data_IF_635998051760
#
_entry.id   IF_635998051760
#
_cell.length_a   1.000
_cell.length_b   1.000
_cell.length_c   1.000
_cell.angle_alpha   90.00
_cell.angle_beta   90.00
_cell.angle_gamma   90.00
#
_symmetry.space_group_name_H-M   'P 1'
#
loop_
_entity.id
_entity.type
_entity.pdbx_description
1 polymer ?
#
# COMPACT_ATOMS: atom_id res chain seq x y z
N UNK A 1 -9.50 -27.85 11.79
CA UNK A 1 -9.08 -27.87 11.03
C UNK A 1 -7.10 -27.84 10.88
N UNK A 2 -6.43 -27.93 10.98
CA UNK A 2 -5.22 -27.84 10.59
C UNK A 2 -4.57 -27.09 8.95
N UNK A 3 -4.19 -25.71 9.43
CA UNK A 3 -3.83 -25.15 7.85
C UNK A 3 -1.98 -25.81 7.66
N UNK A 4 -1.98 -25.69 6.57
CA UNK A 4 -0.56 -25.88 5.64
C UNK A 4 0.25 -24.43 6.07
N UNK A 5 1.76 -23.87 6.85
CA UNK A 5 2.11 -22.90 7.21
C UNK A 5 2.15 -21.46 6.03
N UNK A 6 2.25 -22.33 4.83
CA UNK A 6 2.61 -21.42 3.89
C UNK A 6 1.10 -20.98 3.43
N UNK A 7 -0.08 -21.81 3.87
CA UNK A 7 -1.96 -20.59 3.30
C UNK A 7 -2.17 -19.57 4.80
N UNK A 8 -0.60 -18.94 5.16
CA UNK A 8 -1.28 -17.90 6.10
C UNK A 8 -2.19 -16.64 5.46
N UNK A 9 -2.58 -16.34 3.90
CA UNK A 9 -3.13 -15.48 3.89
C UNK A 9 -4.81 -16.46 3.79
N UNK A 10 -4.95 -17.96 4.72
CA UNK A 10 -6.50 -17.63 5.16
C UNK A 10 -6.61 -17.62 6.52
N UNK A 11 -5.47 -16.92 6.88
CA UNK A 11 -5.76 -16.48 8.30
C UNK A 11 -5.71 -14.87 8.32
N UNK A 12 -4.83 -14.73 7.66
CA UNK A 12 -4.64 -13.03 8.04
C UNK A 12 -5.00 -12.77 6.40
N UNK A 13 -6.06 -11.58 6.37
CA UNK A 13 -6.30 -11.11 5.07
C UNK A 13 -5.46 -9.82 4.96
N UNK A 14 -4.34 -10.11 3.85
CA UNK A 14 -3.78 -9.00 3.31
C UNK A 14 -4.16 -7.80 3.02
N UNK A 15 -4.02 -6.42 2.59
CA UNK A 15 -4.16 -5.80 2.45
C UNK A 15 -4.17 -6.05 0.58
N UNK A 16 -4.71 -5.39 -0.18
CA UNK A 16 -4.49 -4.92 -1.42
C UNK A 16 -4.12 -3.49 -1.52
N UNK A 17 -2.84 -3.46 -1.75
CA UNK A 17 -2.09 -2.21 -2.47
C UNK A 17 -1.68 -1.90 -3.74
N UNK A 18 -1.63 -1.15 -4.38
CA UNK A 18 -0.92 -0.64 -5.72
C UNK A 18 0.40 0.19 -5.58
N UNK A 19 1.34 -1.06 -6.08
CA UNK A 19 2.51 0.50 -6.02
C UNK A 19 2.75 0.71 -7.39
N UNK A 20 2.65 1.92 -7.71
CA UNK A 20 2.88 2.91 -9.31
C UNK A 20 4.78 3.00 -9.01
N UNK A 21 5.27 2.70 -10.11
CA UNK A 21 6.77 3.29 -10.76
C UNK A 21 6.42 3.77 -11.81
N UNK A 22 7.60 4.51 -12.03
CA UNK A 22 8.08 4.71 -13.53
C UNK A 22 9.69 3.78 -13.72
N UNK A 23 9.87 4.06 -14.90
CA UNK A 23 11.39 3.35 -15.08
C UNK A 23 11.98 4.77 -15.84
N UNK A 24 13.39 4.75 -16.01
CA UNK A 24 14.18 5.60 -15.91
C UNK A 24 13.55 6.38 -18.04
N UNK A 25 13.29 5.83 -18.57
CA UNK A 25 13.07 5.94 -19.64
C UNK A 25 10.94 6.56 -19.49
N UNK A 26 10.59 6.73 -18.29
CA UNK A 26 9.07 7.36 -18.15
C UNK A 26 8.34 6.20 -18.41
N UNK A 27 8.37 5.19 -18.57
CA UNK A 27 7.08 4.19 -18.41
C UNK A 27 6.88 3.92 -17.42
N UNK A 28 5.71 4.02 -17.71
CA UNK A 28 4.43 3.82 -15.52
C UNK A 28 4.12 2.47 -15.27
N UNK A 29 4.54 2.00 -14.41
CA UNK A 29 4.20 0.39 -14.26
C UNK A 29 3.33 0.63 -12.98
N UNK A 30 2.62 -0.54 -12.73
CA UNK A 30 1.47 -0.83 -11.31
C UNK A 30 1.82 -2.34 -11.17
N UNK A 31 1.68 -2.70 -9.75
CA UNK A 31 1.95 -4.16 -9.49
C UNK A 31 1.51 -4.04 -8.15
N UNK A 32 0.16 -4.96 -8.31
CA UNK A 32 -0.44 -5.22 -7.05
C UNK A 32 -0.05 -6.03 -5.36
N UNK A 33 0.42 -5.23 -4.66
CA UNK A 33 1.20 -5.91 -3.25
C UNK A 33 0.15 -6.05 -2.43
N UNK A 34 0.07 -7.11 -1.63
CA UNK A 34 -0.40 -7.36 -0.21
C UNK A 34 0.70 -7.38 0.82
N UNK A 35 2.23 -7.84 0.79
CA UNK A 35 3.21 -7.44 1.90
C UNK A 35 3.65 -6.51 2.35
N UNK A 36 2.38 -5.65 2.60
CA UNK A 36 3.08 -4.00 2.60
C UNK A 36 3.06 -3.77 4.49
N UNK A 37 3.34 -2.97 5.44
CA UNK A 37 3.62 -2.57 6.60
C UNK A 37 4.13 -1.37 6.56
N UNK A 38 3.90 -0.50 7.84
CA UNK A 38 4.33 0.49 8.41
C UNK A 38 5.42 -0.10 9.21
N UNK A 39 6.51 0.80 9.32
CA UNK A 39 7.29 0.25 10.45
C UNK A 39 7.23 1.10 11.56
N UNK A 40 7.41 0.73 12.57
CA UNK A 40 6.70 1.14 14.11
C UNK A 40 6.67 3.11 13.97
N UNK A 41 5.99 3.51 15.06
CA UNK A 41 5.93 4.79 15.33
C UNK A 41 7.24 4.93 16.19
N UNK A 42 7.62 6.60 15.78
CA UNK A 42 7.45 7.67 14.98
C UNK A 42 8.20 7.33 13.53
N UNK A 43 8.29 6.16 13.00
CA UNK A 43 9.25 6.38 11.91
C UNK A 43 8.21 6.72 10.77
N UNK A 44 8.50 7.51 9.79
CA UNK A 44 8.20 7.52 8.62
C UNK A 44 8.28 6.21 7.42
N UNK A 45 8.74 5.32 8.24
CA UNK A 45 8.72 3.78 7.06
C UNK A 45 7.92 3.06 6.98
N UNK A 46 8.36 2.52 5.67
CA UNK A 46 7.35 1.60 5.33
C UNK A 46 7.99 0.37 4.72
N UNK A 47 7.81 -0.88 4.99
CA UNK A 47 8.06 -2.10 4.30
C UNK A 47 7.37 -2.70 3.71
N UNK A 48 8.13 -3.34 2.25
CA UNK A 48 7.36 -4.14 1.23
C UNK A 48 8.04 -5.59 1.18
N UNK A 49 7.24 -6.22 1.48
CA UNK A 49 8.34 -7.80 0.58
C UNK A 49 7.94 -7.77 -1.04
N UNK A 50 9.10 -8.51 -1.93
CA UNK A 50 8.81 -8.94 -3.52
C UNK A 50 9.72 -10.03 -3.78
N UNK A 51 8.85 -10.20 -4.89
CA UNK A 51 10.18 -11.55 -5.52
C UNK A 51 11.19 -10.64 -6.34
N UNK A 52 12.17 -11.17 -7.00
CA UNK A 52 12.95 -10.85 -7.52
C UNK A 52 12.75 -10.47 -8.90
N UNK A 53 12.22 -10.93 -9.78
CA UNK A 53 11.51 -10.55 -10.91
C UNK A 53 10.12 -10.23 -10.88
N UNK A 54 10.46 -7.81 -11.19
CA UNK A 54 9.43 -7.35 -10.79
C UNK A 54 10.01 -6.14 -11.38
N UNK A 55 9.09 -5.54 -12.26
CA UNK A 55 9.19 -4.10 -13.42
C UNK A 55 9.57 -3.18 -12.10
N UNK A 56 8.81 -3.29 -11.01
CA UNK A 56 8.48 -2.60 -9.64
C UNK A 56 9.52 -2.38 -9.21
N UNK A 57 10.36 -3.60 -8.51
CA UNK A 57 11.74 -3.39 -7.97
C UNK A 57 12.71 -3.20 -8.81
N UNK A 58 12.96 -3.04 -9.90
CA UNK A 58 13.93 -2.63 -11.04
C UNK A 58 13.90 -1.29 -11.52
N UNK A 59 12.78 -1.28 -11.43
CA UNK A 59 12.15 0.56 -11.37
C UNK A 59 12.42 1.14 -10.04
N UNK A 60 11.64 0.87 -9.05
CA UNK A 60 12.72 1.33 -7.49
C UNK A 60 14.38 1.55 -7.10
N UNK A 61 14.63 0.52 -7.99
CA UNK A 61 15.87 0.48 -7.75
C UNK A 61 16.92 1.71 -8.46
N UNK A 62 16.45 2.07 -9.76
CA UNK A 62 16.98 2.60 -10.57
C UNK A 62 16.56 4.27 -10.44
N UNK A 63 15.14 4.45 -10.04
CA UNK A 63 14.87 5.62 -9.73
C UNK A 63 14.80 6.21 -8.30
N UNK A 64 14.79 5.17 -7.46
CA UNK A 64 14.60 5.12 -5.66
C UNK A 64 13.24 5.88 -5.43
N UNK A 65 12.40 5.88 -6.52
CA UNK A 65 11.30 6.88 -6.00
C UNK A 65 9.76 5.89 -6.61
N UNK A 66 8.43 5.70 -6.15
CA UNK A 66 7.66 5.04 -6.07
C UNK A 66 6.50 5.33 -5.30
N UNK A 67 5.44 4.87 -5.55
CA UNK A 67 3.75 5.67 -4.90
C UNK A 67 3.14 4.32 -4.27
N UNK A 68 2.56 4.10 -3.30
CA UNK A 68 1.80 2.97 -2.77
C UNK A 68 0.94 3.71 -2.52
N UNK A 69 -0.53 3.17 -3.43
CA UNK A 69 -1.74 3.51 -3.29
C UNK A 69 -2.26 2.36 -2.71
N UNK A 70 -3.47 3.24 -1.86
CA UNK A 70 -4.49 2.68 -1.22
C UNK A 70 -5.91 2.12 -2.19
N UNK A 71 -6.10 1.24 -1.93
CA UNK A 71 -7.14 0.89 -2.78
C UNK A 71 -8.70 0.71 -1.89
N UNK A 72 -10.03 0.93 -2.36
CA UNK A 72 -10.95 0.77 -2.40
C UNK A 72 -11.62 -0.96 -2.82
N UNK A 73 -12.40 -1.22 -2.20
CA UNK A 73 -13.49 -1.95 -2.94
C UNK A 73 -13.68 -1.89 -4.65
N UNK A 74 -14.14 -0.83 -5.25
CA UNK A 74 -13.96 -0.59 -6.49
C UNK A 74 -12.96 -0.88 -7.52
N UNK A 75 -11.95 -0.66 -6.90
CA UNK A 75 -10.54 -1.08 -7.99
C UNK A 75 -10.31 -2.29 -7.84
N UNK A 76 -11.19 -3.44 -7.61
CA UNK A 76 -11.38 -5.14 -7.40
C UNK A 76 -10.86 -5.46 -9.66
N UNK A 77 -11.88 -4.87 -10.00
CA UNK A 77 -11.45 -4.54 -11.52
C UNK A 77 -10.01 -4.82 -11.76
N UNK A 78 -9.22 -3.93 -10.96
CA UNK A 78 -7.57 -3.34 -11.44
C UNK A 78 -6.74 -4.30 -11.09
N UNK A 79 -7.45 -5.63 -10.17
CA UNK A 79 -6.20 -5.95 -9.71
C UNK A 79 -6.11 -7.47 -10.76
N UNK A 80 -6.38 -8.08 -11.48
CA UNK A 80 -5.77 -9.10 -12.03
C UNK A 80 -5.04 -8.51 -13.03
N UNK A 81 -5.49 -7.11 -14.10
CA UNK A 81 -4.76 -6.70 -15.27
C UNK A 81 -3.45 -6.32 -14.57
N UNK A 82 -3.11 -5.71 -13.82
CA UNK A 82 -2.10 -4.96 -13.47
C UNK A 82 -1.44 -6.19 -12.42
N UNK A 83 -1.17 -7.30 -12.26
CA UNK A 83 -0.72 -8.73 -11.67
C UNK A 83 -0.40 -9.49 -13.03
N UNK A 84 -1.00 -9.66 -14.52
CA UNK A 84 -0.64 -10.02 -15.11
C UNK A 84 1.11 -9.65 -15.36
N UNK A 85 1.67 -10.61 -16.47
CA UNK A 85 2.67 -10.47 -16.71
C UNK A 85 2.80 -9.81 -17.90
N UNK A 86 3.57 -8.44 -18.17
CA UNK A 86 3.91 -7.39 -19.05
C UNK A 86 4.93 -7.19 -19.62
N UNK A 87 5.44 -7.30 -20.88
CA UNK A 87 6.94 -6.70 -21.17
C UNK A 87 7.13 -5.08 -20.31
N UNK A 88 8.67 -4.88 -19.94
CA UNK A 88 8.16 -3.71 -19.61
C UNK A 88 8.19 -2.36 -19.95
N UNK A 89 7.74 -2.52 -21.00
CA UNK A 89 7.76 -1.12 -22.18
C UNK A 89 5.95 -1.20 -21.96
N UNK A 90 5.46 -2.39 -21.35
CA UNK A 90 3.79 -2.01 -21.23
C UNK A 90 3.69 -0.68 -20.32
N UNK A 91 2.68 -0.19 -20.41
CA UNK A 91 2.00 1.38 -19.33
C UNK A 91 0.96 0.12 -18.77
N UNK A 92 0.75 -0.02 -17.54
CA UNK A 92 -0.41 -1.11 -16.90
C UNK A 92 -1.25 0.24 -16.33
N UNK A 93 -1.21 1.43 -16.40
CA UNK A 93 -2.40 2.34 -16.27
C UNK A 93 -3.01 2.39 -17.49
N UNK A 94 -2.59 2.25 -18.71
CA UNK A 94 -3.59 1.78 -19.91
C UNK A 94 -3.88 0.68 -20.01
N UNK A 95 -3.35 -0.13 -19.39
CA UNK A 95 -3.77 -1.70 -19.51
C UNK A 95 -4.86 -2.31 -18.65
N UNK A 96 -5.01 -1.55 -17.22
CA UNK A 96 -5.93 -1.62 -16.60
C UNK A 96 -6.74 -0.50 -16.50
N UNK A 97 -6.44 0.51 -17.66
CA UNK A 97 -7.98 1.59 -17.63
C UNK A 97 -8.21 2.50 -16.07
N UNK A 98 -7.21 2.60 -15.74
CA UNK A 98 -6.60 3.56 -14.57
C UNK A 98 -6.31 4.96 -14.76
N UNK A 99 -6.84 6.12 -14.49
CA UNK A 99 -6.46 7.43 -14.41
C UNK A 99 -5.17 7.53 -13.58
N UNK A 100 -4.22 8.66 -14.09
CA UNK A 100 -3.36 8.92 -13.21
C UNK A 100 -3.50 9.78 -11.94
N UNK A 101 -3.24 9.95 -10.95
CA UNK A 101 -3.02 11.38 -10.03
C UNK A 101 -2.16 11.75 -10.04
N UNK A 102 -1.15 12.64 -10.27
CA UNK A 102 0.02 13.59 -10.24
C UNK A 102 0.81 13.30 -9.05
N UNK A 103 1.31 13.34 -8.69
CA UNK A 103 2.03 13.34 -7.34
C UNK A 103 2.86 14.88 -7.10
N UNK A 104 3.36 14.69 -5.74
CA UNK A 104 3.51 16.30 -5.21
C UNK A 104 5.07 16.38 -5.23
N UNK A 105 5.47 15.02 -4.87
CA UNK A 105 7.26 14.91 -4.41
C UNK A 105 7.94 14.42 -5.32
N UNK A 106 7.49 12.83 -5.83
CA UNK A 106 7.96 11.95 -6.54
C UNK A 106 7.06 11.56 -7.58
N UNK A 107 8.50 11.56 -9.13
CA UNK A 107 7.97 11.21 -10.20
C UNK A 107 6.75 10.55 -10.44
N UNK A 108 6.61 9.10 -10.17
CA UNK A 108 5.84 8.02 -10.24
C UNK A 108 4.53 8.43 -9.78
N UNK A 109 3.53 8.63 -11.01
CA UNK A 109 2.02 8.93 -10.30
C UNK A 109 1.18 8.12 -9.38
N UNK A 110 0.24 8.75 -8.59
CA UNK A 110 -0.52 7.67 -8.01
C UNK A 110 -1.58 7.43 -9.32
N UNK A 111 -2.79 6.63 -8.44
CA UNK A 111 -3.60 5.99 -9.05
C UNK A 111 -4.96 6.74 -8.53
N UNK A 112 -5.69 7.65 -9.40
CA UNK A 112 -6.96 8.78 -9.28
C UNK A 112 -8.14 7.22 -8.52
N UNK A 113 -9.26 7.27 -7.60
CA UNK A 113 -10.07 6.51 -6.68
C UNK A 113 -9.10 6.07 -5.92
N UNK A 114 -7.83 5.66 -5.74
CA UNK A 114 -7.46 5.12 -4.39
C UNK A 114 -8.07 6.23 -2.86
N UNK A 115 -8.36 5.53 -1.88
CA UNK A 115 -8.68 6.69 -0.88
C UNK A 115 -7.23 7.17 0.21
N UNK A 116 -6.42 6.65 -0.41
CA UNK A 116 -5.57 7.29 -0.16
C UNK A 116 -3.79 7.38 -0.83
N UNK A 117 -2.72 8.03 -0.96
CA UNK A 117 -1.36 7.50 -1.47
C UNK A 117 -0.33 8.33 -0.49
N UNK A 118 0.41 7.65 -0.42
CA UNK A 118 2.17 7.06 0.05
C UNK A 118 3.04 7.74 -0.62
N UNK A 119 3.70 8.47 -0.81
CA UNK A 119 4.89 8.81 -1.91
C UNK A 119 6.21 8.64 -1.61
N UNK A 120 6.96 8.09 -1.87
CA UNK A 120 8.11 7.24 -1.20
C UNK A 120 9.32 7.29 -1.88
N UNK A 121 10.42 7.67 -1.48
CA UNK A 121 11.80 7.37 -1.36
C UNK A 121 12.23 6.13 -1.03
N UNK A 122 13.11 5.57 -1.81
CA UNK A 122 14.08 4.23 -1.45
C UNK A 122 15.12 4.81 -0.17
N UNK A 123 14.59 3.78 1.24
CA UNK A 123 15.53 4.15 2.21
C UNK A 123 16.97 3.26 2.14
N UNK A 124 16.07 1.78 1.70
CA UNK A 124 17.14 0.46 1.99
C UNK A 124 16.58 -0.51 1.14
N UNK A 125 17.74 -1.33 0.45
CA UNK A 125 17.04 -2.85 0.10
C UNK A 125 17.68 -3.69 1.14
N UNK A 126 17.00 -4.80 1.53
CA UNK A 126 17.39 -5.97 2.43
C UNK A 126 17.18 -7.21 1.21
N UNK A 127 18.01 -7.81 1.01
CA UNK A 127 18.27 -8.57 -0.44
C UNK A 127 18.63 -10.32 0.47
N UNK A 128 17.54 -11.26 0.11
CA UNK A 128 17.60 -12.46 0.76
C UNK A 128 17.57 -12.78 -0.80
N UNK A 129 18.55 -14.57 -0.48
CA UNK A 129 18.19 -15.19 -1.90
C UNK A 129 16.98 -15.10 -2.19
N UNK A 130 15.35 -15.21 -1.60
CA UNK A 130 14.18 -15.94 -2.62
C UNK A 130 13.36 -14.16 -2.18
N UNK A 131 13.85 -13.42 -1.42
CA UNK A 131 12.96 -12.27 -1.93
C UNK A 131 13.50 -10.86 -1.31
N UNK A 132 13.28 -9.65 -1.42
CA UNK A 132 13.90 -8.25 -0.90
C UNK A 132 12.35 -7.87 0.08
N UNK A 133 12.87 -7.26 0.71
CA UNK A 133 12.63 -6.25 1.33
C UNK A 133 12.81 -5.06 1.14
N UNK A 134 11.93 -3.71 0.80
CA UNK A 134 12.14 -2.25 -0.07
C UNK A 134 11.29 -1.84 1.48
N UNK A 135 12.96 -1.17 1.92
CA UNK A 135 12.49 -0.04 3.34
C UNK A 135 12.16 1.31 2.16
N UNK A 136 10.90 1.78 2.47
CA UNK A 136 10.48 3.09 1.71
C UNK A 136 10.99 4.38 2.77
N UNK A 137 11.04 5.15 2.37
CA UNK A 137 10.71 6.85 3.23
C UNK A 137 9.48 7.41 2.67
N UNK A 138 8.31 7.51 3.52
CA UNK A 138 7.74 7.90 3.43
C UNK A 138 7.61 10.04 2.92
N UNK A 139 7.51 10.86 1.93
CA UNK A 139 8.12 11.92 2.23
C UNK A 139 6.67 12.60 1.58
N UNK A 140 5.85 11.80 1.35
CA UNK A 140 4.13 13.13 1.00
C UNK A 140 3.21 11.87 1.77
N UNK A 141 2.29 12.21 2.39
CA UNK A 141 1.28 10.99 2.59
C UNK A 141 -0.06 12.17 2.71
N UNK A 142 -1.20 11.50 1.50
CA UNK A 142 -2.52 12.15 1.34
C UNK A 142 -3.32 11.19 1.54
N UNK A 143 -5.14 11.44 2.02
CA UNK A 143 -6.15 10.80 2.03
C UNK A 143 -6.77 11.92 0.89
N UNK A 144 -7.72 10.99 0.62
CA UNK A 144 -9.07 11.57 -0.18
C UNK A 144 -10.12 12.16 1.05
N UNK A 145 -10.29 13.80 0.54
CA UNK A 145 -10.86 14.46 1.69
C UNK A 145 -12.55 13.74 1.52
N UNK A 146 -12.94 12.98 0.70
CA UNK A 146 -13.89 12.44 1.07
C UNK A 146 -14.19 11.28 2.46
N UNK A 147 -12.72 10.58 2.30
CA UNK A 147 -12.84 9.57 3.27
C UNK A 147 -12.68 10.13 4.91
N UNK A 148 -11.89 11.45 4.86
CA UNK A 148 -11.29 12.39 5.67
C UNK A 148 -12.64 12.75 7.15
N UNK A 149 -12.30 12.58 8.28
CA UNK A 149 -13.26 13.21 9.50
C UNK A 149 -12.77 14.50 10.06
N UNK A 150 -13.34 15.26 10.35
CA UNK A 150 -12.73 16.38 11.00
C UNK A 150 -12.02 16.24 12.39
N UNK A 151 -11.85 14.99 12.40
CA UNK A 151 -10.98 14.46 13.80
C UNK A 151 -9.28 13.83 13.41
N UNK A 152 -9.72 13.98 12.03
CA UNK A 152 -8.28 13.44 11.67
C UNK A 152 -7.91 12.20 11.54
N UNK A 153 -9.61 11.31 12.14
CA UNK A 153 -10.36 9.59 11.87
C UNK A 153 -10.55 9.74 10.39
N UNK A 154 -10.53 8.37 9.82
CA UNK A 154 -11.25 8.11 8.56
C UNK A 154 -12.24 7.37 8.22
N UNK A 155 -12.99 6.98 7.35
CA UNK A 155 -13.80 6.99 6.84
C UNK A 155 -14.11 5.55 6.87
N UNK A 156 -13.99 4.27 7.17
CA UNK A 156 -13.66 3.33 6.73
C UNK A 156 -15.16 3.01 5.74
N UNK A 157 -16.00 3.39 6.08
CA UNK A 157 -17.23 3.15 5.59
C UNK A 157 -17.38 3.78 4.26
N UNK A 158 -17.09 4.72 4.07
CA UNK A 158 -16.23 5.57 2.99
C UNK A 158 -15.61 5.04 2.20
N UNK A 159 -14.00 4.54 2.64
CA UNK A 159 -13.17 4.29 2.39
C UNK A 159 -13.26 2.75 1.44
N UNK A 160 -13.88 2.04 1.88
CA UNK A 160 -13.97 0.91 1.42
C UNK A 160 -12.88 -0.32 1.56
N UNK A 161 -11.93 0.11 2.20
CA UNK A 161 -10.27 -0.82 2.02
C UNK A 161 -10.48 -2.21 1.91
N UNK A 162 -9.45 -2.70 0.44
CA UNK A 162 -9.83 -3.56 0.08
C UNK A 162 -8.59 -4.52 0.22
N UNK A 163 -9.16 -6.03 0.50
CA UNK A 163 -7.87 -7.16 1.57
C UNK A 163 -8.53 -8.01 0.27
N UNK A 164 -7.98 -9.35 0.85
CA UNK A 164 -7.66 -10.87 0.09
C UNK A 164 -7.38 -11.22 1.04
N UNK A 165 -8.18 -12.64 0.93
CA UNK A 165 -7.70 -13.99 1.60
C UNK A 165 -7.70 -15.08 0.71
N UNK A 166 -6.93 -15.64 1.07
CA UNK A 166 -6.62 -17.10 0.44
C UNK A 166 -7.28 -18.35 0.68
N UNK A 167 -7.45 -19.15 -0.47
CA UNK A 167 -8.50 -20.19 -0.13
C UNK A 167 -7.71 -21.85 -0.82
N UNK A 168 -8.11 -22.88 -1.52
CA UNK A 168 -7.48 -23.66 -1.50
C UNK A 168 -7.80 -23.72 -3.32
N UNK A 169 -8.36 -22.64 -3.62
CA UNK A 169 -8.48 -22.58 -5.23
C UNK A 169 -8.71 -21.44 -5.78
N UNK A 170 -8.87 -20.18 -5.02
CA UNK A 170 -8.78 -18.55 -5.28
C UNK A 170 -8.30 -17.88 -4.36
N UNK A 171 -8.35 -16.18 -4.76
CA UNK A 171 -8.03 -15.29 -3.96
C UNK A 171 -9.76 -14.85 -3.82
N UNK A 172 -9.88 -14.52 -2.70
CA UNK A 172 -11.29 -13.79 -2.22
C UNK A 172 -10.99 -12.26 -1.81
N UNK A 173 -11.53 -11.41 -2.34
CA UNK A 173 -11.51 -10.20 -2.28
C UNK A 173 -12.64 -9.77 -1.09
N UNK A 174 -12.01 -9.05 0.40
CA UNK A 174 -12.90 -8.49 1.32
C UNK A 174 -12.77 -7.33 1.57
N UNK A 175 -13.80 -6.51 2.63
CA UNK A 175 -13.44 -5.36 3.25
C UNK A 175 -14.19 -4.89 4.65
N UNK A 176 -13.04 -4.44 5.23
CA UNK A 176 -13.54 -4.37 6.78
C UNK A 176 -14.98 -3.25 7.27
N UNK A 177 -15.54 -3.62 8.49
CA UNK A 177 -16.33 -2.84 8.78
C UNK A 177 -16.85 -1.95 10.15
N UNK A 178 -16.44 -0.98 10.06
CA UNK A 178 -16.31 -0.64 11.40
C UNK A 178 -17.35 -0.73 12.96
N UNK A 179 -16.32 -1.05 14.48
CA UNK A 179 -16.61 -1.99 15.28
C UNK A 179 -17.89 -0.72 15.67
N UNK A 180 -17.40 0.69 15.84
CA UNK A 180 -17.70 1.98 16.49
C UNK A 180 -17.00 1.63 17.69
N UNK A 181 -15.63 1.25 17.63
CA UNK A 181 -15.38 1.33 19.23
C UNK A 181 -13.63 1.99 19.05
N UNK A 182 -13.67 2.95 19.77
CA UNK A 182 -12.25 3.83 19.64
C UNK A 182 -11.52 3.65 21.25
N UNK A 183 -10.31 3.72 21.48
CA UNK A 183 -9.42 3.77 22.79
C UNK A 183 -8.15 4.84 22.26
N UNK A 184 -8.25 5.66 22.81
CA UNK A 184 -7.20 6.58 23.48
C UNK A 184 -5.55 6.05 22.94
N UNK A 185 -4.79 6.70 22.47
CA UNK A 185 -3.13 6.25 22.07
C UNK A 185 -3.15 5.72 23.79
N UNK A 186 -3.27 7.11 24.52
CA UNK A 186 -2.38 7.16 25.88
C UNK A 186 -3.22 5.96 26.75
N UNK A 187 -4.19 5.13 26.58
CA UNK A 187 -5.12 4.22 27.26
C UNK A 187 -3.89 2.65 27.23
N UNK A 188 -2.99 3.10 26.16
CA UNK A 188 -1.48 2.23 26.68
C UNK A 188 -0.69 2.48 28.00
N UNK A 189 -0.94 3.39 28.30
CA UNK A 189 0.09 3.98 29.40
C UNK A 189 -0.50 4.05 30.86
N UNK A 190 0.44 3.93 31.90
CA UNK A 190 -0.37 4.25 33.17
C UNK A 190 -1.10 4.76 33.70
N UNK A 191 -0.32 6.05 33.01
CA UNK A 191 -0.52 7.53 33.59
C UNK A 191 -1.40 8.18 32.50
N UNK A 192 -2.09 7.19 31.62
CA UNK A 192 -2.46 7.91 30.55
C UNK A 192 -2.35 8.55 29.49
N UNK A 193 -1.49 9.19 29.40
CA UNK A 193 -0.40 9.91 28.63
C UNK A 193 0.02 9.42 27.02
N UNK A 194 -0.24 9.70 25.78
CA UNK A 194 0.24 9.25 24.63
C UNK A 194 1.98 10.04 24.49
N UNK A 195 2.90 9.61 24.42
CA UNK A 195 4.60 9.76 24.57
C UNK A 195 4.94 10.71 23.03
N UNK A 196 3.46 10.22 21.93
CA UNK A 196 3.93 10.92 20.59
C UNK A 196 2.69 12.26 20.70
N UNK A 197 1.61 12.09 21.50
CA UNK A 197 0.42 13.46 21.35
C UNK A 197 0.85 14.94 20.30
N UNK A 198 1.97 15.27 21.02
CA UNK A 198 3.14 16.44 20.13
C UNK A 198 2.75 16.39 18.54
N UNK A 199 3.35 15.14 18.08
CA UNK A 199 3.15 14.97 16.75
C UNK A 199 1.93 15.04 15.84
N UNK A 200 0.74 15.00 16.42
CA UNK A 200 -0.61 15.18 15.85
C UNK A 200 -0.45 16.56 15.56
N UNK A 201 -0.06 17.37 16.13
CA UNK A 201 -0.50 19.19 16.21
C UNK A 201 -0.26 20.24 15.21
N UNK A 202 1.49 19.10 14.68
CA UNK A 202 2.27 20.04 13.56
C UNK A 202 1.79 19.29 12.48
#
# INVERSE_FOLDING_TARGET
MILKPFKRESVIPLPVTFISTMSPEGVRNIAPYGCVMPVLRPLDLVCIATAKRRDTLDNIRATGEFVINMAGTDLIPAVIPTARFSPPDADEFVLAGLEVKPSVVVKPPGIKGCYAWMECTLDKLFEEPRYILIMGKVVHLEMDDAVCRPDGSWDVGAAQPLFMTGSNTAMHYCTVTDTGKSDSFGAMFPDRKDPLERMYKE
#
